data_IF_676998290501
#
_entry.id   IF_676998290501
#
_cell.length_a   1.000
_cell.length_b   1.000
_cell.length_c   1.000
_cell.angle_alpha   90.00
_cell.angle_beta   90.00
_cell.angle_gamma   90.00
#
_symmetry.space_group_name_H-M   'P 1'
#
loop_
_entity.id
_entity.type
_entity.pdbx_description
1 polymer ?
#
# COMPACT_ATOMS: atom_id res chain seq x y z
N UNK A 1 8.38 11.26 -36.42
CA UNK A 1 9.94 10.32 -36.71
C UNK A 1 9.67 10.31 -35.30
N UNK A 2 9.70 8.83 -34.74
CA UNK A 2 10.22 8.58 -32.93
C UNK A 2 11.55 8.46 -33.27
N UNK A 3 12.45 9.63 -32.40
CA UNK A 3 13.72 9.61 -32.38
C UNK A 3 13.84 8.61 -30.94
N UNK A 4 14.37 7.76 -31.61
CA UNK A 4 14.87 6.57 -30.69
C UNK A 4 15.73 7.19 -29.47
N UNK A 5 15.46 6.77 -28.15
CA UNK A 5 16.76 6.90 -26.87
C UNK A 5 18.14 6.74 -27.49
N UNK A 6 19.15 7.82 -27.33
CA UNK A 6 20.14 7.38 -27.37
C UNK A 6 20.71 6.21 -26.96
N UNK A 7 22.32 5.42 -26.91
CA UNK A 7 22.57 4.66 -26.07
C UNK A 7 22.71 4.76 -24.53
N UNK A 8 23.05 6.38 -24.34
CA UNK A 8 23.62 7.05 -23.03
C UNK A 8 22.28 6.80 -22.42
N UNK A 9 21.34 7.64 -23.03
CA UNK A 9 19.77 8.10 -22.77
C UNK A 9 19.15 6.51 -21.97
N UNK A 10 18.97 5.34 -23.07
CA UNK A 10 18.70 3.89 -22.90
C UNK A 10 19.25 3.69 -21.45
N UNK A 11 20.79 4.08 -21.01
CA UNK A 11 21.60 3.28 -19.56
C UNK A 11 20.94 4.07 -18.81
N UNK A 12 20.84 5.15 -18.57
CA UNK A 12 20.52 6.40 -17.79
C UNK A 12 18.68 5.70 -17.25
N UNK A 13 18.17 4.75 -18.15
CA UNK A 13 16.73 4.79 -18.12
C UNK A 13 16.63 2.96 -17.87
N UNK A 14 17.78 2.52 -18.26
CA UNK A 14 17.86 1.30 -17.07
C UNK A 14 18.20 1.44 -15.56
N UNK A 15 17.20 0.80 -15.06
CA UNK A 15 17.81 1.32 -13.77
C UNK A 15 18.70 0.46 -12.72
N UNK A 16 18.82 1.02 -11.60
CA UNK A 16 20.39 -0.45 -10.93
C UNK A 16 20.09 -1.66 -11.00
N UNK A 17 21.29 -2.15 -11.26
CA UNK A 17 21.31 -3.84 -11.24
C UNK A 17 20.48 -4.23 -10.57
N UNK A 18 19.17 -5.11 -10.32
CA UNK A 18 18.39 -5.90 -9.62
C UNK A 18 19.70 -6.63 -8.73
N UNK A 19 19.84 -5.94 -7.29
CA UNK A 19 20.38 -7.02 -6.16
C UNK A 19 20.43 -8.49 -6.09
N UNK A 20 21.02 -9.31 -5.50
CA UNK A 20 21.21 -10.64 -5.40
C UNK A 20 19.62 -11.12 -4.63
N UNK A 21 19.06 -11.73 -4.84
CA UNK A 21 17.40 -12.47 -4.49
C UNK A 21 18.00 -12.98 -2.58
N UNK A 22 18.85 -13.31 -2.22
CA UNK A 22 19.59 -13.23 -0.86
C UNK A 22 19.09 -11.50 -0.24
N UNK A 23 19.79 -10.83 -1.01
CA UNK A 23 20.06 -9.50 -0.46
C UNK A 23 18.75 -8.63 -0.45
N UNK A 24 17.59 -8.80 -1.46
CA UNK A 24 16.23 -8.90 -2.00
C UNK A 24 15.34 -9.21 -0.55
N UNK A 25 15.81 -10.14 -0.42
CA UNK A 25 14.77 -11.28 0.79
C UNK A 25 15.21 -10.49 2.47
N UNK A 26 16.26 -9.74 2.38
CA UNK A 26 16.98 -9.23 3.56
C UNK A 26 16.08 -8.11 3.98
N UNK A 27 15.73 -7.48 2.45
CA UNK A 27 14.71 -5.78 2.24
C UNK A 27 13.60 -6.25 2.33
N UNK A 28 12.71 -7.14 2.93
CA UNK A 28 11.59 -7.74 3.18
C UNK A 28 10.68 -6.57 3.45
N UNK A 29 10.38 -5.41 3.24
CA UNK A 29 9.20 -4.51 3.41
C UNK A 29 7.78 -5.09 3.44
N UNK A 30 7.11 -5.16 4.58
CA UNK A 30 6.01 -5.53 4.66
C UNK A 30 4.66 -4.53 5.02
N UNK A 31 4.56 -4.23 3.86
CA UNK A 31 3.63 -2.72 3.31
C UNK A 31 2.01 -3.13 3.85
N UNK A 32 1.72 -2.80 5.31
CA UNK A 32 0.09 -3.36 5.44
C UNK A 32 -0.27 -2.05 6.02
N UNK A 33 -1.23 -0.93 5.28
CA UNK A 33 -2.28 -0.05 5.59
C UNK A 33 -3.81 -0.56 5.60
N UNK A 34 -4.02 -0.62 6.64
CA UNK A 34 -5.27 -1.72 6.89
C UNK A 34 -6.30 -0.01 7.18
N UNK A 35 -7.21 0.03 6.57
CA UNK A 35 -8.28 1.32 6.47
C UNK A 35 -9.98 0.54 7.26
N UNK A 36 -10.12 1.49 8.52
CA UNK A 36 -11.54 0.88 8.46
C UNK A 36 -12.21 2.46 9.08
N UNK A 37 -13.63 2.36 8.36
CA UNK A 37 -14.38 3.34 8.83
C UNK A 37 -15.71 3.20 9.02
N UNK A 38 -16.22 3.65 9.98
CA UNK A 38 -17.89 3.38 10.07
C UNK A 38 -18.98 4.62 10.46
N UNK A 39 -19.91 4.55 9.03
CA UNK A 39 -20.39 5.99 9.38
C UNK A 39 -21.80 5.76 10.11
N UNK A 40 -22.62 6.28 10.68
CA UNK A 40 -24.06 6.05 11.35
C UNK A 40 -24.35 7.48 10.74
N UNK A 41 -26.01 7.53 10.21
CA UNK A 41 -26.76 9.04 9.98
C UNK A 41 -28.11 8.89 10.75
N UNK A 42 -28.41 9.54 11.35
CA UNK A 42 -29.83 9.62 11.47
C UNK A 42 -30.35 10.48 10.81
N UNK A 43 -31.93 10.16 10.75
CA UNK A 43 -32.49 11.55 9.86
C UNK A 43 -34.01 11.29 10.64
N UNK A 44 -34.33 12.65 10.81
CA UNK A 44 -35.50 12.84 11.15
C UNK A 44 -36.29 12.01 12.30
N UNK A 45 -35.47 11.49 13.09
CA UNK A 45 -35.91 10.44 13.97
C UNK A 45 -36.34 10.37 15.78
N UNK A 46 -37.12 10.91 16.35
CA UNK A 46 -37.37 10.45 17.61
C UNK A 46 -37.29 9.54 18.07
N UNK A 47 -36.00 9.59 18.96
CA UNK A 47 -35.57 8.67 19.99
C UNK A 47 -35.13 7.52 19.12
N UNK A 48 -33.93 7.96 17.96
CA UNK A 48 -33.60 6.97 17.48
C UNK A 48 -31.52 7.21 17.71
N UNK A 49 -31.07 5.93 17.77
CA UNK A 49 -29.92 6.07 18.15
C UNK A 49 -28.87 5.62 16.88
N UNK A 50 -28.14 6.22 16.48
CA UNK A 50 -27.11 6.21 14.95
C UNK A 50 -26.43 6.04 16.02
N UNK A 51 -25.65 4.25 15.85
CA UNK A 51 -24.67 3.73 16.51
C UNK A 51 -23.56 3.09 15.12
N UNK A 52 -22.39 3.70 15.54
CA UNK A 52 -21.82 2.93 14.10
C UNK A 52 -20.16 2.39 14.89
N UNK A 53 -20.08 1.05 14.80
CA UNK A 53 -18.16 0.78 15.38
C UNK A 53 -17.81 0.19 14.02
N UNK A 54 -16.68 0.73 14.52
CA UNK A 54 -15.57 0.17 13.31
C UNK A 54 -14.62 -0.54 14.42
N UNK A 55 -14.85 -1.87 14.48
CA UNK A 55 -13.20 -3.24 15.20
C UNK A 55 -12.54 -3.31 14.10
N UNK A 56 -10.95 -2.96 14.15
CA UNK A 56 -10.38 -3.43 13.11
C UNK A 56 -9.21 -4.11 13.81
N UNK A 57 -8.88 -5.51 13.47
CA UNK A 57 -8.15 -6.01 13.76
C UNK A 57 -6.93 -6.61 12.78
N UNK A 58 -5.83 -5.99 12.38
CA UNK A 58 -4.83 -6.23 11.44
C UNK A 58 -3.29 -6.83 12.14
N UNK A 59 -3.62 -7.88 12.62
CA UNK A 59 -1.97 -8.71 13.23
C UNK A 59 -0.95 -8.76 11.73
N UNK A 60 0.53 -7.93 11.87
CA UNK A 60 1.24 -8.04 11.02
C UNK A 60 2.08 -9.12 11.80
N UNK A 61 2.55 -10.38 10.79
CA UNK A 61 3.34 -11.32 10.85
C UNK A 61 5.01 -11.60 10.45
N UNK A 62 5.85 -10.98 10.81
CA UNK A 62 7.09 -11.19 9.81
C UNK A 62 8.25 -11.60 10.68
N UNK A 63 8.58 -12.86 10.21
CA UNK A 63 9.42 -13.87 10.64
C UNK A 63 9.10 -15.18 10.84
N UNK A 64 10.14 -16.17 11.22
CA UNK A 64 10.03 -17.79 12.17
C UNK A 64 9.91 -17.52 13.02
#
# INVERSE_FOLDING_TARGET
>A
MKHGLTNEELQEQVGETLPDRAVLSLVNANIAAPINAALALNVLSDSSVAYANADQYAPVVQGI
#
